data_IF_506419977365
#
_entry.id   IF_506419977365
#
_cell.length_a   1.000
_cell.length_b   1.000
_cell.length_c   1.000
_cell.angle_alpha   90.00
_cell.angle_beta   90.00
_cell.angle_gamma   90.00
#
_symmetry.space_group_name_H-M   'P 1'
#
loop_
_entity.id
_entity.type
_entity.pdbx_description
1 polymer ?
#
# COMPACT_ATOMS: atom_id res chain seq x y z
N UNK A 1 21.21 13.39 -26.86
CA UNK A 1 20.00 13.50 -25.82
C UNK A 1 19.39 11.87 -25.35
N UNK A 2 19.48 10.57 -25.86
CA UNK A 2 19.47 9.06 -25.90
C UNK A 2 20.53 8.77 -24.51
N UNK A 3 21.51 9.07 -24.29
CA UNK A 3 23.10 8.75 -23.28
C UNK A 3 22.18 9.15 -22.18
N UNK A 4 22.20 10.29 -22.45
CA UNK A 4 21.88 10.53 -20.63
C UNK A 4 20.38 10.17 -20.28
N UNK A 5 19.42 9.81 -20.66
CA UNK A 5 18.47 9.07 -20.05
C UNK A 5 18.39 7.91 -19.67
N UNK A 6 19.75 6.92 -20.61
CA UNK A 6 20.24 5.90 -19.81
C UNK A 6 20.96 5.61 -18.77
N UNK A 7 21.60 6.35 -18.99
CA UNK A 7 22.62 6.55 -17.57
C UNK A 7 21.89 6.77 -16.22
N UNK A 8 20.72 7.50 -16.48
CA UNK A 8 19.67 8.05 -15.55
C UNK A 8 18.73 6.63 -14.72
N UNK A 9 18.32 6.52 -16.09
CA UNK A 9 18.01 4.70 -15.56
C UNK A 9 18.59 3.43 -14.99
N UNK A 10 20.21 3.42 -15.24
CA UNK A 10 20.64 2.27 -14.75
C UNK A 10 21.24 2.84 -13.29
N UNK A 11 21.50 4.23 -13.06
CA UNK A 11 21.98 4.75 -11.66
C UNK A 11 20.24 4.48 -10.69
N UNK A 12 19.35 4.25 -11.27
CA UNK A 12 18.01 4.20 -10.63
C UNK A 12 17.57 2.94 -10.05
N UNK A 13 17.68 1.79 -11.21
CA UNK A 13 18.08 0.67 -10.82
C UNK A 13 19.13 -0.29 -9.65
N UNK A 14 20.35 0.44 -10.00
CA UNK A 14 21.36 0.02 -8.72
C UNK A 14 21.51 0.14 -7.53
N UNK A 15 20.66 1.58 -7.61
CA UNK A 15 20.34 2.39 -6.15
C UNK A 15 18.83 1.44 -5.54
N UNK A 16 17.86 0.92 -6.19
CA UNK A 16 16.88 0.42 -5.64
C UNK A 16 17.40 -1.01 -5.40
N UNK A 17 18.28 -1.90 -6.35
CA UNK A 17 18.86 -2.87 -5.71
C UNK A 17 19.89 -2.99 -4.37
N UNK A 18 20.61 -1.60 -4.23
CA UNK A 18 21.57 -1.93 -3.42
C UNK A 18 20.68 -1.82 -2.19
N UNK A 19 19.28 -0.83 -2.03
CA UNK A 19 18.62 -0.47 -1.09
C UNK A 19 18.16 -2.17 -0.51
N UNK A 20 17.38 -2.79 -1.70
CA UNK A 20 17.01 -3.95 -1.31
C UNK A 20 18.39 -4.89 -0.71
N UNK A 21 18.97 -4.87 -0.91
CA UNK A 21 20.19 -5.71 -0.57
C UNK A 21 20.80 -5.12 0.67
N UNK A 22 20.51 -4.23 1.26
CA UNK A 22 20.56 -3.29 2.45
C UNK A 22 20.15 -3.81 3.50
N UNK A 23 18.46 -3.85 3.01
CA UNK A 23 17.41 -4.47 3.77
C UNK A 23 17.46 -5.80 4.25
N UNK A 24 18.25 -6.61 3.90
CA UNK A 24 18.14 -7.78 3.73
C UNK A 24 19.36 -8.09 5.14
N UNK A 25 19.03 -7.83 6.03
CA UNK A 25 20.08 -8.31 7.47
C UNK A 25 19.82 -9.40 7.47
N UNK A 26 20.71 -10.70 7.50
CA UNK A 26 20.79 -11.89 8.10
C UNK A 26 20.44 -11.85 9.32
N UNK A 27 19.18 -12.27 10.19
CA UNK A 27 18.99 -12.72 11.32
C UNK A 27 19.88 -13.93 11.61
N UNK A 28 21.28 -13.42 12.20
CA UNK A 28 21.78 -14.61 13.00
C UNK A 28 21.24 -15.35 13.74
N UNK A 29 20.84 -16.72 13.72
CA UNK A 29 20.51 -17.61 14.74
C UNK A 29 21.75 -17.76 14.85
N UNK A 30 21.15 -17.54 16.62
CA UNK A 30 21.86 -18.11 17.75
C UNK A 30 21.12 -19.45 18.12
N UNK A 31 22.24 -20.29 18.33
CA UNK A 31 21.54 -21.82 18.55
C UNK A 31 21.58 -21.73 20.09
N UNK A 32 20.26 -20.73 20.89
CA UNK A 32 20.08 -21.69 22.20
C UNK A 32 19.09 -22.78 21.85
N UNK A 33 19.82 -23.66 22.42
CA UNK A 33 20.06 -24.88 23.70
C UNK A 33 18.35 -25.47 23.69
N UNK A 34 18.35 -26.36 23.76
CA UNK A 34 17.07 -27.28 23.99
C UNK A 34 16.17 -27.37 25.26
N UNK A 35 15.58 -26.46 25.66
CA UNK A 35 14.75 -26.72 26.96
C UNK A 35 13.45 -27.36 26.60
N UNK A 36 13.04 -28.12 27.72
CA UNK A 36 11.72 -28.91 27.67
C UNK A 36 10.62 -29.58 27.35
N UNK A 37 9.52 -29.76 25.85
CA UNK A 37 8.69 -29.63 25.59
C UNK A 37 7.69 -29.99 27.16
N UNK A 38 7.00 -28.95 27.23
CA UNK A 38 6.52 -28.93 28.80
C UNK A 38 4.52 -29.32 26.94
N UNK A 39 4.30 -29.91 26.76
CA UNK A 39 2.61 -30.07 25.54
C UNK A 39 1.35 -29.14 26.46
N UNK A 40 1.08 -27.71 26.40
CA UNK A 40 -0.11 -27.45 26.61
C UNK A 40 -1.65 -28.46 26.06
N UNK A 41 -2.44 -28.73 27.35
CA UNK A 41 -3.89 -28.99 26.77
C UNK A 41 -4.11 -28.94 25.89
N UNK A 42 -4.65 -29.56 24.35
CA UNK A 42 -5.86 -29.23 23.70
C UNK A 42 -7.04 -28.36 24.19
N UNK A 43 -7.54 -27.05 23.32
CA UNK A 43 -8.29 -26.73 23.42
C UNK A 43 -7.91 -25.07 23.01
N UNK A 44 -7.34 -24.71 21.61
CA UNK A 44 -7.87 -23.74 21.08
C UNK A 44 -8.67 -24.13 19.26
N UNK A 45 -10.07 -24.41 19.04
CA UNK A 45 -10.31 -24.46 17.70
C UNK A 45 -9.29 -23.23 17.10
N UNK A 46 -8.84 -23.76 16.29
CA UNK A 46 -7.93 -22.96 14.92
C UNK A 46 -8.83 -22.18 14.18
N UNK A 47 -9.20 -21.10 14.38
CA UNK A 47 -10.85 -20.40 13.76
C UNK A 47 -9.66 -20.45 12.54
N UNK A 48 -10.45 -20.83 11.13
CA UNK A 48 -9.79 -21.05 10.41
C UNK A 48 -8.98 -19.85 9.59
N UNK A 49 -7.42 -19.46 9.93
CA UNK A 49 -6.95 -18.28 8.95
C UNK A 49 -7.19 -18.91 7.40
N UNK A 50 -8.14 -18.29 6.96
CA UNK A 50 -8.77 -18.53 5.45
C UNK A 50 -7.07 -17.64 4.84
N UNK A 51 -6.56 -18.48 5.07
CA UNK A 51 -5.32 -17.56 3.31
C UNK A 51 -5.71 -16.74 2.73
N UNK A 52 -5.48 -15.63 2.89
CA UNK A 52 -5.52 -14.53 2.11
C UNK A 52 -6.15 -15.10 0.68
N UNK A 53 -7.06 -15.60 -0.05
CA UNK A 53 -7.10 -15.85 -1.40
C UNK A 53 -5.98 -15.59 -2.42
N UNK A 54 -5.12 -16.36 -2.90
CA UNK A 54 -4.13 -16.33 -3.54
C UNK A 54 -4.74 -15.74 -4.95
N UNK A 55 -4.43 -14.23 -5.10
CA UNK A 55 -5.17 -13.62 -6.26
C UNK A 55 -4.73 -14.06 -7.19
N UNK A 56 -5.18 -14.97 -8.43
CA UNK A 56 -5.44 -15.65 -9.96
C UNK A 56 -4.39 -14.87 -10.24
N UNK A 57 -3.49 -15.03 -11.10
CA UNK A 57 -2.70 -14.44 -11.72
C UNK A 57 -3.45 -13.73 -13.31
N UNK A 58 -4.52 -13.59 -13.45
CA UNK A 58 -5.35 -12.88 -14.43
C UNK A 58 -6.19 -11.71 -13.57
N UNK A 59 -6.62 -12.00 -12.03
CA UNK A 59 -7.20 -10.87 -11.20
C UNK A 59 -6.38 -10.20 -11.31
N UNK A 60 -4.79 -10.42 -10.62
CA UNK A 60 -3.55 -9.31 -10.60
C UNK A 60 -3.59 -8.49 -11.67
N UNK A 61 -3.33 -9.35 -13.12
CA UNK A 61 -3.21 -8.59 -14.13
C UNK A 61 -4.20 -7.27 -14.57
N UNK A 62 -5.74 -7.68 -14.54
CA UNK A 62 -6.33 -7.25 -14.46
C UNK A 62 -6.91 -5.67 -13.49
N UNK A 63 -6.19 -6.25 -12.03
CA UNK A 63 -5.96 -4.84 -11.05
C UNK A 63 -4.68 -4.14 -11.60
N UNK A 64 -3.94 -4.75 -12.17
CA UNK A 64 -2.65 -3.60 -12.84
C UNK A 64 -2.96 -2.64 -13.50
N UNK A 65 -3.61 -3.16 -14.59
CA UNK A 65 -4.75 -2.63 -15.88
C UNK A 65 -5.46 -1.54 -15.30
N UNK A 66 -6.61 -1.86 -14.42
CA UNK A 66 -7.40 -0.47 -13.46
C UNK A 66 -6.58 0.30 -12.90
N UNK A 67 -5.36 -0.36 -12.22
CA UNK A 67 -4.52 0.86 -11.52
C UNK A 67 -4.36 2.00 -12.37
N UNK A 68 -3.50 1.40 -14.12
CA UNK A 68 -2.60 2.08 -14.55
C UNK A 68 -3.75 2.97 -15.50
N UNK A 69 -5.11 2.52 -15.48
CA UNK A 69 -6.36 3.44 -15.95
C UNK A 69 -6.61 4.93 -15.32
N UNK A 70 -6.70 3.93 -14.02
CA UNK A 70 -6.85 4.93 -12.67
C UNK A 70 -5.99 6.70 -12.45
N UNK A 71 -4.60 5.54 -12.50
CA UNK A 71 -3.97 7.33 -12.67
C UNK A 71 -3.62 7.79 -14.10
N UNK A 72 -3.86 7.23 -14.93
CA UNK A 72 -4.11 8.01 -16.39
C UNK A 72 -4.66 8.91 -16.22
N UNK A 73 -6.47 8.40 -15.66
CA UNK A 73 -7.42 9.42 -15.58
C UNK A 73 -7.20 10.25 -14.41
N UNK A 74 -6.48 10.06 -13.07
CA UNK A 74 -6.48 11.12 -12.46
C UNK A 74 -5.06 12.01 -13.15
N UNK A 75 -4.04 11.97 -13.64
CA UNK A 75 -3.18 12.82 -14.59
C UNK A 75 -4.00 14.02 -15.38
N UNK A 76 -5.32 13.15 -16.18
CA UNK A 76 -5.91 13.81 -17.08
C UNK A 76 -6.54 14.99 -16.49
N UNK A 77 -7.55 14.77 -15.02
CA UNK A 77 -7.68 15.82 -14.32
C UNK A 77 -7.44 16.45 -13.16
N UNK A 78 -6.39 16.34 -12.74
CA UNK A 78 -6.04 16.68 -11.28
C UNK A 78 -5.57 18.19 -12.06
N UNK A 79 -5.56 18.33 -12.66
CA UNK A 79 -4.94 19.87 -13.41
C UNK A 79 -3.97 20.58 -12.14
N UNK A 80 -3.00 19.80 -12.21
CA UNK A 80 -2.02 20.58 -10.59
C UNK A 80 -0.76 21.42 -11.74
N UNK A 81 -0.25 22.43 -10.79
CA UNK A 81 0.83 23.00 -11.36
C UNK A 81 1.99 21.54 -10.83
N UNK A 82 2.93 21.78 -12.12
CA UNK A 82 4.48 20.70 -11.65
C UNK A 82 4.62 20.80 -10.16
N UNK A 83 5.02 21.85 -9.32
CA UNK A 83 5.38 22.05 -7.84
C UNK A 83 4.92 21.25 -7.40
N UNK A 84 3.34 21.22 -7.47
CA UNK A 84 2.67 20.69 -6.73
C UNK A 84 2.75 19.23 -7.17
N UNK A 85 2.72 18.58 -7.98
CA UNK A 85 3.17 17.38 -9.07
C UNK A 85 4.13 16.97 -8.12
N UNK A 86 5.35 17.66 -8.19
CA UNK A 86 6.55 17.19 -7.82
C UNK A 86 6.82 16.54 -6.05
N UNK A 87 5.62 17.49 -5.34
CA UNK A 87 5.41 17.37 -4.02
C UNK A 87 4.69 15.89 -3.34
N UNK A 88 3.73 15.55 -4.15
CA UNK A 88 3.04 14.46 -4.03
C UNK A 88 2.93 13.54 -4.48
N UNK A 89 3.86 13.55 -6.51
CA UNK A 89 4.06 12.73 -6.76
C UNK A 89 3.48 10.87 -6.02
N UNK A 90 5.17 10.83 -5.52
CA UNK A 90 5.61 9.47 -4.41
C UNK A 90 4.74 9.54 -3.43
N UNK A 91 3.44 9.96 -2.84
CA UNK A 91 2.80 9.84 -1.71
C UNK A 91 1.21 9.43 -2.24
N UNK A 92 1.31 9.06 -3.49
CA UNK A 92 -0.56 9.02 -3.85
C UNK A 92 -0.46 7.72 -3.65
N UNK A 93 -2.14 7.35 -2.81
CA UNK A 93 -2.50 6.20 -3.00
C UNK A 93 -4.15 6.05 -3.52
N UNK A 94 -4.45 5.44 -4.66
CA UNK A 94 -5.37 4.85 -5.08
C UNK A 94 -6.03 3.70 -4.63
N UNK A 95 -7.97 4.12 -4.19
CA UNK A 95 -7.92 2.98 -3.33
C UNK A 95 -9.62 3.20 -4.21
N UNK A 96 -10.06 2.27 -5.09
CA UNK A 96 -11.08 1.82 -5.49
C UNK A 96 -11.78 0.86 -5.35
N UNK A 97 -13.42 0.67 -5.81
CA UNK A 97 -14.16 -0.44 -5.34
C UNK A 97 -14.10 -1.79 -5.45
N UNK A 98 -13.39 -2.20 -6.80
CA UNK A 98 -12.56 -3.90 -6.76
C UNK A 98 -11.65 -4.27 -5.96
N UNK A 99 -10.68 -3.41 -5.17
CA UNK A 99 -9.65 -3.65 -4.33
C UNK A 99 -9.90 -4.77 -3.27
N UNK A 100 -9.83 -5.73 -3.13
CA UNK A 100 -9.44 -6.61 -2.33
C UNK A 100 -9.45 -6.25 -0.95
N UNK A 101 -10.27 -6.08 0.14
CA UNK A 101 -9.58 -5.38 1.56
C UNK A 101 -8.16 -5.91 1.78
N UNK A 102 -7.65 -6.98 1.69
CA UNK A 102 -6.40 -7.44 2.16
C UNK A 102 -5.64 -5.94 1.65
N UNK A 103 -5.48 -6.02 0.16
CA UNK A 103 -4.69 -4.74 -0.28
C UNK A 103 -5.25 -3.54 -0.05
N UNK A 104 -6.50 -3.01 0.69
CA UNK A 104 -6.79 -2.20 1.11
C UNK A 104 -6.22 -1.79 2.13
N UNK A 105 -5.62 -3.01 3.16
CA UNK A 105 -5.14 -2.61 4.57
C UNK A 105 -3.26 -2.37 3.98
N UNK A 106 -2.74 -3.65 3.18
CA UNK A 106 -1.55 -3.40 2.92
C UNK A 106 -1.26 -1.96 2.27
N UNK A 107 -1.97 -1.35 1.59
CA UNK A 107 -1.67 0.27 0.88
C UNK A 107 -1.83 1.05 1.38
N UNK A 108 -3.02 1.27 2.67
CA UNK A 108 -3.01 1.95 3.89
C UNK A 108 -1.76 1.63 5.49
N UNK A 109 -1.12 0.57 5.08
CA UNK A 109 -0.18 0.26 6.09
C UNK A 109 1.08 0.78 5.52
N UNK A 110 1.63 0.77 4.30
CA UNK A 110 2.51 1.24 3.67
C UNK A 110 2.49 2.77 3.26
N UNK A 111 1.49 3.38 3.46
CA UNK A 111 1.14 4.73 2.81
C UNK A 111 1.04 5.40 4.55
N UNK A 112 0.90 5.00 5.30
CA UNK A 112 1.01 5.33 6.77
C UNK A 112 1.83 5.19 7.91
N UNK A 113 2.59 3.66 7.77
CA UNK A 113 3.76 3.31 8.43
C UNK A 113 2.52 2.63 9.88
N UNK A 114 1.03 2.74 9.73
CA UNK A 114 0.37 2.06 10.72
C UNK A 114 -0.17 0.86 10.44
N UNK A 115 0.19 -0.06 11.44
CA UNK A 115 -0.01 -1.57 11.69
C UNK A 115 -1.25 -1.39 11.94
N UNK A 116 -2.89 -1.88 11.17
CA UNK A 116 -4.05 -2.16 11.47
C UNK A 116 -4.34 -3.70 11.29
N UNK A 117 -5.49 -4.02 12.34
CA UNK A 117 -5.88 -5.22 11.78
C UNK A 117 -7.59 -5.02 11.23
N UNK A 118 -7.52 -5.55 10.26
CA UNK A 118 -9.00 -5.58 8.88
C UNK A 118 -10.15 -5.84 10.06
N UNK A 119 -10.94 -4.96 9.53
CA UNK A 119 -12.23 -5.18 10.28
C UNK A 119 -12.97 -6.86 9.73
N UNK A 120 -13.30 -7.52 10.64
CA UNK A 120 -13.81 -8.88 10.38
C UNK A 120 -15.11 -8.60 9.74
N UNK A 121 -15.71 -9.66 8.72
CA UNK A 121 -16.35 -9.67 7.94
C UNK A 121 -17.06 -8.20 7.83
N UNK A 122 -16.53 -7.51 7.02
CA UNK A 122 -17.05 -5.68 7.06
C UNK A 122 -17.59 -6.01 5.69
N UNK A 123 -19.00 -4.73 5.77
CA UNK A 123 -20.11 -4.26 4.50
C UNK A 123 -19.52 -3.14 3.86
N UNK A 124 -18.16 -2.94 4.49
CA UNK A 124 -17.57 -2.11 3.76
C UNK A 124 -17.27 -1.88 2.23
N UNK A 125 -17.57 -0.85 1.62
CA UNK A 125 -16.33 -0.88 0.19
C UNK A 125 -14.86 -0.43 0.57
N UNK A 126 -14.34 -0.94 -0.45
CA UNK A 126 -12.54 -0.67 -0.11
C UNK A 126 -12.27 0.89 0.27
N UNK A 127 -13.48 2.07 -0.24
CA UNK A 127 -13.34 3.34 -0.21
C UNK A 127 -13.33 4.15 1.21
N UNK A 128 -14.34 3.07 1.47
CA UNK A 128 -15.00 3.31 2.75
C UNK A 128 -14.46 2.67 4.03
N UNK A 129 -13.88 1.67 3.74
CA UNK A 129 -12.36 1.14 4.95
C UNK A 129 -11.74 1.84 4.72
N UNK A 130 -10.89 2.35 4.14
CA UNK A 130 -10.04 3.21 3.53
C UNK A 130 -10.25 4.27 4.45
N UNK A 131 -11.47 4.95 4.12
CA UNK A 131 -11.81 6.38 5.06
C UNK A 131 -12.23 5.99 6.45
N UNK A 132 -12.35 4.96 6.96
CA UNK A 132 -12.41 4.58 8.52
C UNK A 132 -11.36 4.44 9.16
N UNK A 133 -10.62 3.78 8.27
CA UNK A 133 -8.98 3.31 8.48
C UNK A 133 -8.41 4.95 9.09
N UNK A 134 -8.45 5.80 8.00
CA UNK A 134 -7.78 7.47 8.10
C UNK A 134 -8.22 8.30 9.38
N UNK A 135 -9.67 8.28 9.75
CA UNK A 135 -10.19 8.99 11.02
C UNK A 135 -9.85 8.50 11.71
N UNK A 136 -8.98 6.99 12.25
CA UNK A 136 -8.62 6.31 13.57
C UNK A 136 -6.84 6.87 13.43
N UNK A 137 -6.27 7.52 12.67
CA UNK A 137 -5.16 8.60 12.73
C UNK A 137 -5.32 9.92 13.49
N UNK A 138 -4.52 10.00 13.95
CA UNK A 138 -4.09 11.28 14.61
C UNK A 138 -4.26 12.64 13.95
N UNK A 139 -4.92 13.68 14.04
CA UNK A 139 -5.51 14.50 12.52
C UNK A 139 -4.18 14.75 11.82
N UNK A 140 -2.95 15.02 12.22
CA UNK A 140 -1.87 15.82 11.76
C UNK A 140 -1.22 14.41 10.49
N UNK A 141 -1.34 13.36 10.78
CA UNK A 141 -1.18 11.89 10.08
C UNK A 141 -2.47 11.43 8.74
N UNK A 142 -3.31 12.17 8.91
CA UNK A 142 -4.31 11.83 8.29
C UNK A 142 -4.32 11.93 6.80
N UNK A 143 -4.15 11.39 5.78
CA UNK A 143 -4.30 11.75 4.70
C UNK A 143 -5.38 12.31 4.05
N UNK A 144 -4.78 13.18 3.06
CA UNK A 144 -6.07 14.17 2.32
C UNK A 144 -6.77 13.51 0.92
N UNK A 145 -7.57 13.20 0.78
CA UNK A 145 -8.61 13.23 0.03
C UNK A 145 -8.28 14.39 -1.42
N UNK A 146 -7.84 13.92 -2.54
CA UNK A 146 -7.31 15.13 -3.38
C UNK A 146 -8.62 15.08 -4.88
N UNK A 147 -8.84 13.56 -4.65
CA UNK A 147 -9.69 13.56 -5.66
C UNK A 147 -10.92 12.37 -5.93
N UNK A 148 -11.93 12.47 -6.26
CA UNK A 148 -12.73 11.07 -6.83
C UNK A 148 -12.95 11.60 -7.66
N UNK A 149 -12.46 9.81 -8.79
CA UNK A 149 -12.92 9.44 -9.67
C UNK A 149 -13.94 8.18 -10.43
N UNK A 150 -14.84 8.44 -11.27
CA UNK A 150 -16.12 7.78 -11.01
C UNK A 150 -15.39 6.62 -12.27
N UNK A 151 -14.83 6.82 -13.38
CA UNK A 151 -14.43 5.97 -14.40
C UNK A 151 -13.08 5.69 -14.03
N UNK A 152 -12.17 4.61 -14.50
CA UNK A 152 -13.53 3.38 -15.16
C UNK A 152 -13.97 2.30 -14.10
N UNK A 153 -13.80 3.12 -12.87
CA UNK A 153 -14.58 3.06 -11.25
C UNK A 153 -14.41 3.65 -10.33
N UNK A 154 -15.18 3.67 -9.77
CA UNK A 154 -15.55 4.54 -8.63
C UNK A 154 -13.84 4.23 -7.54
N UNK A 155 -13.32 5.57 -7.73
CA UNK A 155 -12.35 5.21 -6.78
C UNK A 155 -11.69 6.72 -5.82
N UNK A 156 -11.13 7.04 -5.03
CA UNK A 156 -10.58 7.45 -4.18
C UNK A 156 -9.15 7.93 -4.22
N UNK A 157 -8.81 9.26 -4.19
CA UNK A 157 -7.22 9.32 -4.62
C UNK A 157 -6.51 10.45 -3.28
N UNK A 158 -5.69 9.62 -2.31
CA UNK A 158 -5.10 10.03 -1.23
C UNK A 158 -3.88 10.58 -1.81
N UNK A 159 -3.67 11.44 -0.61
CA UNK A 159 -2.03 11.76 -0.76
C UNK A 159 -1.55 12.18 0.91
N UNK A 160 -0.13 11.75 1.68
CA UNK A 160 0.09 12.05 2.58
C UNK A 160 -0.46 13.21 2.83
N UNK A 161 -0.81 13.92 4.51
CA UNK A 161 -0.43 15.41 4.63
C UNK A 161 1.04 16.09 3.99
N UNK A 162 0.85 17.13 3.96
CA UNK A 162 1.71 18.22 3.59
C UNK A 162 2.57 18.40 4.92
N UNK A 163 4.00 17.68 4.83
CA UNK A 163 4.81 17.88 6.36
C UNK A 163 5.07 19.35 5.79
N UNK A 164 3.97 20.19 6.84
CA UNK A 164 4.77 21.50 6.94
C UNK A 164 5.94 21.72 6.90
N UNK A 165 6.45 22.43 6.19
CA UNK A 165 8.15 22.71 6.59
C UNK A 165 8.50 23.60 7.84
N UNK A 166 9.04 22.73 8.72
CA UNK A 166 9.12 23.63 10.10
C UNK A 166 10.66 23.45 9.78
#
# INVERSE_FOLDING_TARGET
MGTVVAVVIGLLVIGVAAWLLLRRRPVAQTPAEAEPIIEPPESTQHRGYSRPREIDREARRELLLLDEALHRRFFERAALPPDEWARIADGLVFIHDRLPTGLVLERFQAATGSVVSGPGESHHTARELFALLNERLAPERRMVLRLTLDEPVEADVWTQPAEDAG
#
